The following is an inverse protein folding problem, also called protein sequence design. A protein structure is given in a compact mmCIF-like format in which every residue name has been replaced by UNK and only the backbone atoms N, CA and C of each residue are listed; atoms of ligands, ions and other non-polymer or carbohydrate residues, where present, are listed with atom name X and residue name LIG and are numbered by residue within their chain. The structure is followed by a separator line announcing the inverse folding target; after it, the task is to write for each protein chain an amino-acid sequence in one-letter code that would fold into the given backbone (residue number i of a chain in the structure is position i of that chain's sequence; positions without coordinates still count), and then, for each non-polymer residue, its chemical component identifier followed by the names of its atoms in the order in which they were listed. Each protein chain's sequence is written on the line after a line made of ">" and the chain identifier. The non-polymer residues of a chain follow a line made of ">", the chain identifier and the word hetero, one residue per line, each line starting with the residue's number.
data_IF_743456815971
#
_entry.id   IF_743456815971
#
_cell.length_a   1.000
_cell.length_b   1.000
_cell.length_c   1.000
_cell.angle_alpha   90.00
_cell.angle_beta   90.00
_cell.angle_gamma   90.00
#
_symmetry.space_group_name_H-M   'P 1'
#
loop_
_entity.id
_entity.type
_entity.pdbx_description
1 polymer ?
#
# COMPACT_ATOMS: atom_id res chain seq x y z
N UNK A 1 79.52 -34.12 0.93
CA UNK A 1 80.48 -33.54 1.09
C UNK A 1 80.46 -32.24 2.27
N UNK A 2 81.72 -32.21 2.75
CA UNK A 2 82.41 -31.26 3.56
C UNK A 2 81.60 -30.17 4.38
N UNK A 3 82.01 -30.08 6.04
CA UNK A 3 81.69 -29.85 6.90
C UNK A 3 82.46 -28.19 6.78
N UNK A 4 81.93 -27.18 7.62
CA UNK A 4 82.77 -26.37 8.89
C UNK A 4 82.01 -25.90 9.57
N UNK A 5 82.27 -26.02 11.12
CA UNK A 5 81.89 -25.31 12.32
C UNK A 5 82.38 -23.76 12.63
N UNK A 6 82.46 -22.91 13.65
CA UNK A 6 82.75 -22.19 14.36
C UNK A 6 82.30 -20.83 14.36
N UNK A 7 81.65 -19.74 15.42
CA UNK A 7 82.02 -19.40 16.40
C UNK A 7 82.51 -18.01 16.48
N UNK A 8 81.23 -17.41 17.35
CA UNK A 8 82.11 -16.12 18.18
C UNK A 8 80.90 -15.10 18.90
N UNK A 9 80.68 -15.24 19.91
CA UNK A 9 80.21 -14.09 21.24
C UNK A 9 80.68 -12.90 20.68
N UNK A 10 79.98 -11.82 20.81
CA UNK A 10 80.28 -10.75 21.89
C UNK A 10 79.15 -10.28 22.07
N UNK A 11 78.56 -9.63 23.29
CA UNK A 11 77.58 -8.45 23.86
C UNK A 11 77.70 -7.08 23.62
N UNK A 12 76.62 -6.79 23.69
CA UNK A 12 76.35 -5.31 24.31
C UNK A 12 75.55 -4.30 23.18
N UNK A 13 74.72 -4.04 23.63
CA UNK A 13 73.96 -2.34 24.09
C UNK A 13 72.68 -2.08 23.28
N UNK A 14 71.34 -1.74 23.95
CA UNK A 14 70.81 -0.65 24.42
C UNK A 14 69.61 -0.30 23.17
N UNK A 15 68.43 -0.20 24.07
CA UNK A 15 67.19 0.74 24.03
C UNK A 15 66.41 0.24 22.88
N UNK A 16 65.25 0.43 23.66
CA UNK A 16 63.63 0.48 23.26
C UNK A 16 63.36 0.68 22.11
N UNK A 17 61.89 -0.19 21.52
CA UNK A 17 60.77 -0.05 21.19
C UNK A 17 59.76 -0.65 21.63
N UNK A 18 58.94 0.36 22.55
CA UNK A 18 57.33 -0.38 22.85
C UNK A 18 56.16 -0.71 21.76
N UNK A 19 56.03 -2.06 21.32
CA UNK A 19 54.88 -2.34 20.49
C UNK A 19 54.08 -3.31 21.39
N UNK A 20 53.03 -3.30 22.01
CA UNK A 20 51.81 -4.49 22.32
C UNK A 20 51.43 -4.91 21.30
N UNK A 21 51.22 -6.37 21.29
CA UNK A 21 50.81 -7.30 20.15
C UNK A 21 49.69 -7.08 20.51
N UNK A 22 49.11 -7.56 19.21
CA UNK A 22 47.68 -7.51 18.83
C UNK A 22 46.87 -9.02 19.66
N UNK A 23 45.90 -8.50 20.06
CA UNK A 23 44.25 -9.36 21.00
C UNK A 23 43.88 -9.20 19.42
N UNK A 24 43.58 -10.47 18.47
CA UNK A 24 42.47 -10.64 17.22
C UNK A 24 41.02 -11.29 17.97
N UNK A 25 40.27 -9.96 17.97
CA UNK A 25 38.94 -10.90 18.15
C UNK A 25 38.18 -10.52 17.09
N UNK A 26 37.74 -11.32 16.13
CA UNK A 26 37.05 -11.48 15.27
C UNK A 26 35.31 -11.56 15.44
N UNK A 27 34.99 -9.95 16.05
CA UNK A 27 33.55 -9.81 16.09
C UNK A 27 32.76 -10.44 14.95
N UNK A 28 31.53 -11.05 14.71
CA UNK A 28 30.98 -10.70 13.74
C UNK A 28 30.66 -9.10 13.56
N UNK A 29 30.52 -9.18 11.87
CA UNK A 29 30.18 -7.80 11.02
C UNK A 29 28.32 -7.98 11.01
N UNK A 30 28.38 -7.40 12.55
CA UNK A 30 26.76 -7.16 12.49
C UNK A 30 27.02 -5.64 11.37
N UNK A 31 26.33 -6.12 10.21
CA UNK A 31 25.74 -4.91 9.42
C UNK A 31 24.35 -4.42 9.91
N UNK A 32 24.82 -3.95 10.68
CA UNK A 32 23.99 -2.58 10.95
C UNK A 32 23.84 -1.59 10.33
N UNK A 33 22.94 -1.98 9.32
CA UNK A 33 21.99 -1.29 8.18
C UNK A 33 22.25 0.66 8.68
N UNK A 34 22.93 0.92 8.22
CA UNK A 34 23.55 2.71 8.49
C UNK A 34 22.13 3.02 8.15
N UNK A 35 21.17 3.42 9.27
CA UNK A 35 19.85 3.85 8.85
C UNK A 35 20.00 5.16 7.98
N UNK A 36 19.75 5.54 7.17
CA UNK A 36 20.06 6.02 6.50
C UNK A 36 19.43 7.53 7.24
N UNK A 37 20.51 9.20 8.04
CA UNK A 37 19.71 9.62 8.31
C UNK A 37 19.24 10.41 7.14
N UNK A 38 17.39 10.53 7.39
CA UNK A 38 16.78 11.04 6.17
C UNK A 38 15.51 10.28 5.77
N UNK A 39 15.44 8.84 6.21
CA UNK A 39 14.71 7.92 5.73
C UNK A 39 13.72 7.41 7.14
N UNK A 40 12.45 8.48 6.36
CA UNK A 40 11.20 8.10 7.58
C UNK A 40 11.10 6.72 8.36
N UNK A 41 10.58 7.07 9.27
CA UNK A 41 10.25 5.56 10.21
C UNK A 41 8.83 5.37 9.92
N UNK A 42 8.19 4.11 10.02
CA UNK A 42 6.80 4.05 9.39
C UNK A 42 6.60 3.30 10.92
N UNK A 43 5.25 3.09 11.02
CA UNK A 43 4.74 2.48 12.20
C UNK A 43 3.35 2.41 12.46
N UNK A 44 2.72 1.62 12.77
CA UNK A 44 1.74 0.81 13.54
C UNK A 44 1.02 0.85 12.11
N UNK A 45 -0.34 -0.09 11.75
CA UNK A 45 -0.84 -1.13 11.09
C UNK A 45 -0.77 -0.83 9.33
N UNK A 46 -1.00 0.04 9.39
CA UNK A 46 -0.42 0.83 7.67
C UNK A 46 0.94 1.01 7.37
N UNK A 47 2.32 0.45 8.42
CA UNK A 47 3.67 0.80 8.14
C UNK A 47 4.09 0.17 7.00
N UNK A 48 3.84 -0.59 6.60
CA UNK A 48 4.51 -1.61 5.56
C UNK A 48 3.52 -0.64 4.30
N UNK A 49 2.59 -0.74 4.05
CA UNK A 49 1.96 -0.13 2.74
C UNK A 49 2.64 1.38 2.64
N UNK A 50 2.89 2.18 3.72
CA UNK A 50 3.60 3.35 3.71
C UNK A 50 4.85 3.25 3.03
N UNK A 51 5.68 2.47 4.33
CA UNK A 51 7.17 1.79 3.77
C UNK A 51 6.99 1.27 1.90
N UNK A 52 6.31 0.40 1.55
CA UNK A 52 6.38 0.27 0.15
C UNK A 52 5.99 1.37 -0.81
N UNK A 53 5.24 1.97 -0.62
CA UNK A 53 4.49 3.59 -1.36
C UNK A 53 5.69 4.67 -1.41
N UNK A 54 6.03 4.73 -0.54
CA UNK A 54 7.17 5.72 -0.42
C UNK A 54 8.41 5.28 -0.70
N UNK A 55 9.21 3.84 -1.16
CA UNK A 55 9.85 2.99 -1.81
C UNK A 55 9.82 3.07 -3.11
N UNK A 56 8.63 2.91 -3.65
CA UNK A 56 8.21 3.13 -4.86
C UNK A 56 7.81 4.16 -5.27
N UNK A 57 7.73 5.22 -4.93
CA UNK A 57 8.01 7.06 -4.85
C UNK A 57 9.08 6.87 -5.43
N UNK A 58 10.20 6.25 -4.57
CA UNK A 58 11.88 7.03 -4.61
C UNK A 58 12.12 6.59 -5.81
N UNK A 59 12.19 5.00 -5.86
CA UNK A 59 12.28 4.70 -7.46
C UNK A 59 11.98 5.41 -8.43
N UNK A 60 11.07 6.11 -8.50
CA UNK A 60 10.61 6.55 -9.79
C UNK A 60 11.09 8.00 -9.84
N UNK A 61 11.28 8.65 -8.93
CA UNK A 61 11.82 9.77 -9.03
C UNK A 61 10.59 10.72 -8.41
N UNK A 62 9.35 10.39 -7.69
CA UNK A 62 8.32 11.29 -7.62
C UNK A 62 8.94 11.85 -6.04
N UNK A 63 9.25 12.90 -6.45
CA UNK A 63 9.30 13.98 -5.09
C UNK A 63 8.38 14.43 -4.16
N UNK A 64 7.21 14.82 -4.56
CA UNK A 64 6.01 15.07 -4.20
C UNK A 64 5.42 14.01 -3.53
N UNK A 65 5.29 12.70 -3.81
CA UNK A 65 4.80 11.07 -3.32
C UNK A 65 5.82 11.12 -2.16
N UNK A 66 6.95 10.84 -2.28
CA UNK A 66 7.84 10.75 -0.95
C UNK A 66 7.04 12.14 -0.25
N UNK A 67 7.08 13.01 -0.25
CA UNK A 67 7.13 13.78 1.18
C UNK A 67 5.25 13.93 1.45
N UNK A 68 4.54 13.65 0.73
CA UNK A 68 3.15 13.01 1.37
C UNK A 68 2.87 12.03 2.49
N UNK A 69 3.77 10.85 1.69
CA UNK A 69 3.58 9.51 2.51
C UNK A 69 4.84 9.89 4.13
N UNK A 70 5.56 10.66 3.77
CA UNK A 70 6.69 10.56 4.93
C UNK A 70 6.22 10.82 6.14
N UNK A 71 4.88 11.18 6.98
CA UNK A 71 4.32 11.70 7.81
C UNK A 71 3.32 10.26 8.41
N UNK A 72 3.18 9.20 7.61
CA UNK A 72 2.30 8.25 7.32
C UNK A 72 0.97 9.08 7.65
N UNK A 73 0.66 10.04 7.27
CA UNK A 73 -0.78 10.61 6.94
C UNK A 73 -0.98 11.11 5.58
N UNK A 74 -2.17 10.57 4.84
CA UNK A 74 -2.34 11.59 3.77
C UNK A 74 -3.62 12.14 3.98
N UNK A 75 -3.55 13.27 3.68
CA UNK A 75 -4.52 14.48 4.31
C UNK A 75 -5.56 14.23 2.70
N UNK A 76 -6.87 15.23 2.81
CA UNK A 76 -7.60 15.30 1.45
C UNK A 76 -6.88 16.15 1.10
N UNK A 77 -6.68 17.21 1.35
CA UNK A 77 -6.01 18.03 0.16
C UNK A 77 -4.40 17.65 -0.60
N UNK A 78 -3.63 16.90 -0.09
CA UNK A 78 -2.65 16.12 -0.67
C UNK A 78 -3.25 15.45 -1.62
N UNK A 79 -4.54 14.59 -1.29
CA UNK A 79 -5.18 13.59 -2.18
C UNK A 79 -5.71 14.31 -3.64
N UNK A 80 -6.29 15.63 -3.57
CA UNK A 80 -7.03 16.67 -3.95
C UNK A 80 -5.59 17.40 -4.75
N UNK A 81 -4.49 17.70 -4.38
CA UNK A 81 -3.42 17.72 -5.29
C UNK A 81 -2.84 16.55 -6.22
N UNK A 82 -2.91 15.54 -5.66
CA UNK A 82 -3.12 14.19 -6.02
C UNK A 82 -3.51 14.40 -7.74
N UNK A 83 -5.06 14.65 -7.28
CA UNK A 83 -6.28 14.63 -8.55
C UNK A 83 -6.00 15.64 -9.43
N UNK A 84 -5.53 16.72 -8.75
CA UNK A 84 -4.78 18.19 -9.62
C UNK A 84 -3.74 17.67 -10.70
N UNK A 85 -3.12 17.26 -10.14
CA UNK A 85 -1.99 17.08 -10.92
C UNK A 85 -2.18 16.00 -11.98
N UNK A 86 -3.03 14.99 -11.93
CA UNK A 86 -3.57 13.48 -12.57
C UNK A 86 -4.24 14.45 -13.90
N UNK A 87 -5.30 15.13 -13.44
CA UNK A 87 -5.79 15.89 -14.26
C UNK A 87 -4.81 16.96 -15.11
N UNK A 88 -4.33 17.54 -15.00
CA UNK A 88 -3.65 18.20 -15.45
C UNK A 88 -2.63 17.60 -16.65
N UNK A 89 -2.10 16.57 -16.14
CA UNK A 89 -0.99 15.61 -16.96
C UNK A 89 -1.70 15.17 -18.33
N UNK A 90 -3.15 14.79 -17.98
CA UNK A 90 -3.78 13.90 -18.73
C UNK A 90 -4.75 14.98 -20.08
N UNK A 91 -4.94 16.55 -19.48
CA UNK A 91 -5.36 17.31 -19.99
C UNK A 91 -3.87 18.24 -21.42
N UNK A 92 -3.05 18.39 -20.59
CA UNK A 92 -1.37 18.08 -21.73
C UNK A 92 -1.22 17.16 -22.50
N UNK A 93 -2.25 16.03 -22.17
CA UNK A 93 -2.04 14.77 -23.02
C UNK A 93 -3.08 14.82 -24.30
N UNK A 94 -4.11 15.62 -23.87
CA UNK A 94 -5.16 16.20 -24.91
C UNK A 94 -6.36 15.60 -24.22
N UNK A 95 -6.21 14.67 -23.20
CA UNK A 95 -7.71 14.30 -22.85
C UNK A 95 -8.46 15.19 -21.06
N UNK A 96 -9.12 15.72 -21.63
CA UNK A 96 -9.71 16.81 -20.52
C UNK A 96 -10.86 16.24 -19.76
N UNK A 97 -10.94 15.30 -18.62
CA UNK A 97 -11.55 15.12 -17.35
C UNK A 97 -12.67 16.34 -16.93
N UNK A 98 -14.13 16.12 -16.68
CA UNK A 98 -14.83 16.72 -16.42
C UNK A 98 -14.26 17.05 -14.73
N UNK A 99 -14.40 16.28 -14.37
CA UNK A 99 -13.30 15.73 -12.86
C UNK A 99 -12.91 14.90 -12.47
N UNK A 100 -12.00 14.90 -11.76
CA UNK A 100 -10.83 13.94 -11.01
C UNK A 100 -10.83 14.36 -9.70
N UNK A 101 -11.15 12.89 -8.61
CA UNK A 101 -11.35 13.44 -7.58
C UNK A 101 -10.92 12.44 -6.32
N UNK A 102 -10.13 12.90 -5.03
CA UNK A 102 -9.21 12.64 -4.31
C UNK A 102 -8.93 11.09 -4.41
N UNK A 103 -10.27 10.76 -4.43
CA UNK A 103 -10.06 8.93 -4.80
C UNK A 103 -9.94 8.23 -5.72
N UNK A 104 -9.30 8.83 -6.68
CA UNK A 104 -9.17 8.76 -7.80
C UNK A 104 -10.27 8.74 -9.04
N UNK A 105 -11.19 9.14 -8.46
CA UNK A 105 -12.99 8.85 -9.20
C UNK A 105 -12.84 9.61 -10.50
N UNK A 106 -12.72 8.91 -11.51
CA UNK A 106 -12.67 9.87 -12.82
C UNK A 106 -14.13 10.44 -13.61
N UNK A 107 -14.20 11.24 -13.99
CA UNK A 107 -15.11 11.26 -15.47
C UNK A 107 -14.72 12.06 -16.40
N UNK A 108 -14.52 11.53 -18.04
CA UNK A 108 -14.59 12.36 -19.09
C UNK A 108 -15.29 11.93 -19.92
N UNK A 109 -15.75 12.98 -20.56
CA UNK A 109 -16.90 12.54 -22.09
C UNK A 109 -15.77 11.94 -22.93
N UNK A 110 -15.63 10.48 -23.06
CA UNK A 110 -15.86 9.76 -23.90
C UNK A 110 -16.48 9.82 -25.28
N UNK A 111 -16.19 10.33 -26.34
CA UNK A 111 -16.49 10.17 -27.42
C UNK A 111 -16.12 9.06 -28.01
N UNK A 112 -16.59 8.68 -29.36
CA UNK A 112 -16.25 7.63 -30.00
C UNK A 112 -14.80 7.40 -30.13
N UNK A 113 -13.59 7.53 -29.47
CA UNK A 113 -12.76 7.31 -30.04
C UNK A 113 -12.26 6.28 -30.46
N UNK A 114 -11.19 6.15 -31.33
CA UNK A 114 -10.57 5.16 -32.37
C UNK A 114 -9.82 4.35 -31.34
N UNK A 115 -9.37 3.25 -31.72
CA UNK A 115 -8.25 2.33 -31.17
C UNK A 115 -6.94 3.14 -30.76
N UNK A 116 -6.49 3.56 -31.53
CA UNK A 116 -5.48 4.52 -31.42
C UNK A 116 -5.48 5.24 -30.88
N UNK A 117 -6.98 6.32 -30.45
CA UNK A 117 -6.65 7.17 -29.38
C UNK A 117 -6.84 6.39 -28.05
N UNK A 118 -7.50 5.22 -27.91
CA UNK A 118 -7.48 4.24 -26.92
C UNK A 118 -6.30 4.10 -26.13
N UNK A 119 -6.01 3.85 -26.78
CA UNK A 119 -4.00 3.22 -26.87
C UNK A 119 -2.96 4.14 -26.18
N UNK A 120 -3.43 5.51 -26.91
CA UNK A 120 -2.82 6.63 -26.25
C UNK A 120 -3.61 6.84 -24.94
N UNK A 121 -4.31 6.70 -25.21
CA UNK A 121 -5.25 7.69 -23.64
C UNK A 121 -4.27 6.23 -22.32
N UNK A 122 -4.59 5.15 -22.41
CA UNK A 122 -3.92 4.41 -21.81
C UNK A 122 -2.21 4.48 -21.33
N UNK A 123 -1.57 4.61 -22.16
CA UNK A 123 0.03 5.51 -22.23
C UNK A 123 -0.22 6.46 -21.39
N UNK A 124 -0.74 7.44 -21.68
CA UNK A 124 -1.19 8.36 -20.77
C UNK A 124 -1.10 8.39 -19.52
N UNK A 125 -2.46 7.55 -19.25
CA UNK A 125 -2.76 7.26 -18.04
C UNK A 125 -1.61 6.73 -16.82
N UNK A 126 -0.94 5.84 -17.48
CA UNK A 126 0.19 5.04 -16.79
C UNK A 126 0.88 6.55 -16.68
N UNK A 127 1.66 7.18 -17.50
CA UNK A 127 2.43 7.76 -16.99
C UNK A 127 2.12 9.07 -16.20
N UNK A 128 0.87 9.80 -16.34
CA UNK A 128 0.48 10.64 -15.67
C UNK A 128 0.14 10.26 -14.63
N UNK A 129 -0.46 8.88 -13.66
CA UNK A 129 -0.42 8.47 -12.76
C UNK A 129 0.60 8.14 -11.96
N UNK A 130 1.54 7.98 -12.41
CA UNK A 130 3.16 8.06 -12.14
C UNK A 130 3.86 9.20 -11.78
N UNK A 131 3.50 10.38 -12.46
CA UNK A 131 4.22 11.66 -12.99
C UNK A 131 3.46 12.20 -11.08
N UNK A 132 1.37 12.66 -11.59
CA UNK A 132 0.98 12.90 -10.46
C UNK A 132 1.36 12.63 -8.99
N UNK A 133 1.94 11.02 -9.07
CA UNK A 133 2.02 10.49 -7.66
C UNK A 133 0.57 9.90 -7.37
N UNK A 134 -0.27 9.38 -8.42
CA UNK A 134 -1.68 8.48 -8.09
C UNK A 134 -1.06 7.53 -7.78
N UNK A 135 -0.51 6.29 -8.56
CA UNK A 135 -0.02 5.64 -8.46
C UNK A 135 0.12 4.82 -6.92
N UNK A 136 1.13 5.99 -6.05
CA UNK A 136 1.32 5.80 -4.93
C UNK A 136 0.76 6.25 -3.97
N UNK A 137 0.09 7.10 -3.84
CA UNK A 137 -0.76 7.68 -2.61
C UNK A 137 -2.26 7.18 -2.91
N UNK A 138 -2.83 7.38 -4.15
CA UNK A 138 -4.34 7.16 -4.16
C UNK A 138 -5.05 6.01 -3.23
N UNK A 139 -4.50 4.76 -3.78
CA UNK A 139 -4.68 3.48 -3.03
C UNK A 139 -4.91 3.34 -1.44
N UNK A 140 -3.57 4.36 -1.08
CA UNK A 140 -3.68 4.27 0.25
C UNK A 140 -4.22 5.64 1.09
N UNK A 141 -4.43 5.71 0.29
CA UNK A 141 -5.69 7.32 0.36
C UNK A 141 -6.85 6.43 0.93
N UNK A 142 -7.34 5.88 0.17
CA UNK A 142 -8.60 5.25 -0.30
C UNK A 142 -8.53 4.37 1.04
N UNK A 143 -7.74 3.25 1.33
CA UNK A 143 -7.47 2.49 2.46
C UNK A 143 -7.82 2.79 4.26
N UNK A 144 -6.87 4.07 3.88
CA UNK A 144 -6.95 4.65 5.08
C UNK A 144 -8.49 5.78 5.49
N UNK A 145 -8.87 6.32 4.44
CA UNK A 145 -10.48 6.69 4.75
C UNK A 145 -11.51 6.04 5.06
N UNK A 146 -11.19 4.92 4.76
CA UNK A 146 -11.80 3.11 4.73
C UNK A 146 -11.71 2.66 5.96
N UNK A 147 -10.45 2.48 6.41
CA UNK A 147 -9.64 1.67 7.76
C UNK A 147 -8.69 2.45 8.32
N UNK A 148 -9.26 3.87 8.97
CA UNK A 148 -7.97 4.54 9.43
C UNK A 148 -7.21 3.67 10.71
N UNK A 149 -7.90 2.69 11.41
CA UNK A 149 -7.08 2.17 12.28
C UNK A 149 -6.41 0.67 12.31
N UNK A 150 -6.80 0.12 10.60
CA UNK A 150 -6.52 -0.72 9.89
C UNK A 150 -7.18 -2.38 10.55
N UNK A 151 -8.34 -2.46 11.44
CA UNK A 151 -8.86 -3.10 12.00
C UNK A 151 -9.40 -4.14 10.61
N UNK A 152 -9.22 -3.68 10.04
CA UNK A 152 -10.11 -4.36 8.96
C UNK A 152 -9.07 -5.04 7.75
N UNK A 153 -7.79 -4.88 7.93
CA UNK A 153 -6.28 -5.27 7.53
C UNK A 153 -6.47 -7.01 7.51
N UNK A 154 -5.51 -7.66 6.92
CA UNK A 154 -5.54 -9.20 6.66
C UNK A 154 -6.06 -9.91 7.46
N UNK A 155 -7.39 -9.57 7.19
CA UNK A 155 -8.48 -10.70 7.35
C UNK A 155 -9.12 -11.60 6.56
N UNK A 156 -9.22 -12.65 7.25
CA UNK A 156 -9.16 -14.23 6.35
C UNK A 156 -10.27 -13.84 5.20
N UNK A 157 -10.62 -14.61 4.16
CA UNK A 157 -12.29 -14.80 4.02
C UNK A 157 -13.56 -15.23 5.17
N UNK A 158 -13.12 -16.55 5.87
CA UNK A 158 -13.63 -16.54 7.13
C UNK A 158 -14.15 -15.49 7.86
N UNK A 159 -13.52 -14.19 7.96
CA UNK A 159 -13.77 -13.35 9.03
C UNK A 159 -14.27 -12.27 8.57
N UNK A 160 -13.68 -12.17 7.24
CA UNK A 160 -14.67 -10.93 5.94
C UNK A 160 -16.15 -11.19 6.07
N UNK A 161 -16.58 -12.37 6.08
CA UNK A 161 -17.80 -13.45 6.00
C UNK A 161 -18.51 -12.99 7.42
N UNK A 162 -18.12 -13.78 8.18
CA UNK A 162 -18.40 -13.47 9.24
C UNK A 162 -19.01 -12.01 9.56
N UNK A 163 -17.90 -10.80 9.49
CA UNK A 163 -18.48 -9.64 9.64
C UNK A 163 -19.48 -9.20 8.81
N UNK A 164 -19.79 -9.77 7.79
CA UNK A 164 -20.63 -8.94 7.13
C UNK A 164 -21.75 -9.96 7.95
N UNK A 165 -22.35 -11.09 7.73
CA UNK A 165 -23.21 -11.61 8.31
C UNK A 165 -23.66 -10.83 10.02
N UNK A 166 -22.61 -10.77 10.63
CA UNK A 166 -22.92 -10.14 11.99
C UNK A 166 -23.33 -8.71 11.52
N UNK A 167 -22.84 -7.92 10.58
CA UNK A 167 -23.58 -6.41 10.53
C UNK A 167 -25.07 -6.36 9.97
N UNK A 168 -25.13 -7.35 9.08
CA UNK A 168 -26.33 -7.58 8.61
C UNK A 168 -27.70 -8.01 9.74
N UNK A 169 -27.37 -8.75 10.49
CA UNK A 169 -27.80 -9.27 11.89
C UNK A 169 -28.15 -7.89 12.74
N UNK A 170 -27.31 -7.72 13.15
CA UNK A 170 -27.31 -6.24 13.53
C UNK A 170 -27.98 -5.06 13.09
N UNK A 171 -28.32 -5.29 11.86
CA UNK A 171 -29.02 -3.66 11.29
C UNK A 171 -31.06 -4.77 11.05
N UNK A 172 -30.65 -5.94 11.41
CA UNK A 172 -32.25 -6.23 11.42
C UNK A 172 -32.19 -6.67 9.90
N UNK A 173 -31.37 -6.96 9.32
CA UNK A 173 -31.99 -7.37 7.86
C UNK A 173 -31.81 -8.70 6.99
N UNK A 174 -31.30 -9.52 8.32
CA UNK A 174 -31.50 -11.26 8.12
C UNK A 174 -31.63 -11.39 9.20
N UNK A 175 -32.41 -12.83 9.38
CA UNK A 175 -32.83 -13.54 10.79
C UNK A 175 -31.46 -14.43 11.37
N UNK A 176 -31.59 -14.89 12.76
CA UNK A 176 -30.82 -15.16 13.47
C UNK A 176 -29.83 -16.26 13.25
N UNK A 177 -30.29 -16.86 12.13
CA UNK A 177 -29.72 -18.16 11.41
C UNK A 177 -29.16 -17.67 10.42
N UNK A 178 -28.45 -16.64 10.07
CA UNK A 178 -27.76 -16.58 9.08
C UNK A 178 -26.29 -16.22 9.39
N UNK A 179 -25.28 -16.51 8.68
CA UNK A 179 -24.49 -16.94 9.51
C UNK A 179 -23.02 -16.47 8.16
N UNK A 180 -21.53 -16.97 8.37
CA UNK A 180 -20.59 -16.92 7.64
C UNK A 180 -20.87 -17.52 6.24
N UNK A 181 -21.28 -18.74 6.21
CA UNK A 181 -21.49 -19.69 5.40
C UNK A 181 -22.20 -19.06 4.32
N UNK A 182 -23.71 -18.57 4.67
CA UNK A 182 -24.41 -18.16 3.80
C UNK A 182 -24.26 -16.72 3.31
N UNK A 183 -22.77 -16.33 2.93
CA UNK A 183 -21.94 -15.17 2.26
C UNK A 183 -21.10 -16.09 1.59
N UNK A 184 -21.44 -16.02 -0.14
CA UNK A 184 -20.35 -16.94 -1.06
C UNK A 184 -18.90 -15.85 -0.60
N UNK A 185 -17.78 -16.79 -0.97
CA UNK A 185 -16.39 -16.57 -1.07
C UNK A 185 -16.44 -15.30 -2.80
N UNK A 186 -15.84 -14.28 -1.94
CA UNK A 186 -15.22 -13.23 -3.05
C UNK A 186 -14.61 -14.03 -4.62
N UNK A 187 -14.57 -14.62 -5.02
CA UNK A 187 -13.81 -15.29 -6.13
C UNK A 187 -13.38 -14.24 -7.15
N UNK A 188 -13.00 -14.54 -8.65
CA UNK A 188 -12.62 -13.91 -9.60
C UNK A 188 -13.53 -13.23 -10.55
N UNK A 189 -14.77 -14.29 -10.52
CA UNK A 189 -16.17 -13.56 -11.40
C UNK A 189 -16.89 -12.81 -10.42
N UNK A 190 -16.81 -13.41 -8.82
CA UNK A 190 -17.86 -12.19 -8.01
C UNK A 190 -19.23 -12.44 -8.53
N UNK A 191 -19.61 -13.37 -9.00
CA UNK A 191 -20.77 -13.93 -9.45
C UNK A 191 -21.82 -14.25 -8.52
N UNK A 192 -21.73 -15.16 -7.60
CA UNK A 192 -21.99 -15.90 -6.29
C UNK A 192 -22.56 -14.54 -5.38
N UNK A 193 -21.45 -13.49 -4.94
CA UNK A 193 -21.47 -12.89 -4.54
C UNK A 193 -22.60 -11.20 -4.90
N UNK A 194 -22.61 -10.86 -6.23
CA UNK A 194 -23.20 -10.40 -6.85
C UNK A 194 -24.92 -10.68 -6.52
N UNK A 195 -25.42 -11.94 -7.19
CA UNK A 195 -26.32 -12.63 -6.60
C UNK A 195 -26.76 -12.68 -4.96
N UNK A 196 -26.09 -12.49 -4.16
CA UNK A 196 -26.62 -12.39 -2.75
C UNK A 196 -26.88 -11.19 -3.08
N UNK A 197 -25.68 -9.70 -3.05
CA UNK A 197 -26.29 -8.50 -3.21
C UNK A 197 -27.50 -8.24 -3.55
N UNK A 198 -27.97 -8.74 -4.70
CA UNK A 198 -29.09 -8.62 -5.70
C UNK A 198 -30.62 -9.28 -5.00
N UNK A 199 -30.09 -10.13 -3.70
CA UNK A 199 -31.25 -10.58 -2.51
C UNK A 199 -31.30 -9.02 -1.56
N UNK A 200 -30.91 -8.07 -1.61
CA UNK A 200 -30.82 -7.01 -0.62
C UNK A 200 -30.85 -6.26 -1.61
N UNK A 201 -30.87 -5.74 -2.65
CA UNK A 201 -31.12 -4.96 -3.06
C UNK A 201 -31.98 -4.52 -4.63
N UNK A 202 -32.20 -5.76 -4.80
CA UNK A 202 -33.22 -5.72 -6.04
C UNK A 202 -34.88 -6.31 -5.37
N UNK A 203 -35.74 -5.14 -6.01
CA UNK A 203 -37.28 -5.82 -5.68
C UNK A 203 -37.51 -6.67 -6.27
N UNK A 204 -37.95 -7.67 -5.18
CA UNK A 204 -38.27 -9.00 -5.35
C UNK A 204 -37.34 -10.06 -4.40
N UNK A 205 -35.83 -9.22 -4.53
CA UNK A 205 -35.52 -10.27 -3.24
C UNK A 205 -35.50 -10.72 -2.47
N UNK A 206 -34.68 -11.98 -1.79
CA UNK A 206 -35.28 -12.29 -0.47
C UNK A 206 -35.62 -11.85 0.85
N UNK A 207 -34.20 -10.89 0.69
CA UNK A 207 -34.40 -9.43 1.89
C UNK A 207 -34.15 -8.50 1.55
N UNK A 208 -35.23 -8.36 0.98
CA UNK A 208 -35.53 -6.86 -0.27
C UNK A 208 -36.11 -6.09 0.76
N UNK A 209 -35.78 -4.95 1.29
CA UNK A 209 -36.59 -3.95 1.53
C UNK A 209 -34.96 -2.83 1.01
N UNK A 210 -36.33 -1.03 1.29
CA UNK A 210 -34.70 -0.05 0.96
C UNK A 210 -34.29 0.28 2.33
N UNK A 211 -34.67 -0.39 3.95
CA UNK A 211 -33.88 -0.33 4.55
C UNK A 211 -32.79 -1.28 4.45
N UNK A 212 -33.20 -2.24 4.03
CA UNK A 212 -32.22 -3.64 3.73
C UNK A 212 -30.72 -3.18 2.63
N UNK A 213 -31.77 -2.48 1.71
CA UNK A 213 -30.61 -2.32 0.55
C UNK A 213 -29.54 -1.40 1.21
N UNK A 214 -29.75 -0.77 1.82
CA UNK A 214 -29.53 0.51 2.67
C UNK A 214 -28.23 0.12 3.36
N UNK A 215 -28.49 -1.27 3.97
CA UNK A 215 -28.09 -1.95 5.35
C UNK A 215 -27.12 -2.77 4.85
N UNK A 216 -27.13 -3.34 3.71
CA UNK A 216 -26.75 -4.25 2.70
C UNK A 216 -25.06 -3.06 2.11
N UNK A 217 -25.65 -1.85 1.77
CA UNK A 217 -24.66 -0.84 1.21
C UNK A 217 -23.72 -0.81 2.41
N UNK A 218 -23.93 0.28 3.64
CA UNK A 218 -23.16 -0.14 4.82
C UNK A 218 -22.58 -1.14 5.41
N UNK A 219 -23.37 -2.60 5.57
CA UNK A 219 -22.38 -3.39 5.94
C UNK A 219 -21.29 -3.75 4.94
N UNK A 220 -21.02 -3.56 3.68
CA UNK A 220 -20.36 -4.24 2.84
C UNK A 220 -18.84 -2.64 2.83
N UNK A 221 -19.26 -1.50 3.19
CA UNK A 221 -18.51 -0.72 3.40
C UNK A 221 -18.13 -0.47 4.82
N UNK A 222 -18.26 -0.53 5.86
CA UNK A 222 -17.66 -0.73 7.15
C UNK A 222 -18.94 -2.10 7.88
N UNK A 223 -18.45 -3.22 8.20
CA UNK A 223 -18.81 -4.16 8.42
C UNK A 223 -19.39 -3.71 10.20
N UNK A 224 -18.51 -2.65 10.81
CA UNK A 224 -18.70 -2.42 11.84
C UNK A 224 -19.15 -1.44 12.28
N UNK A 225 -19.86 -0.69 11.36
CA UNK A 225 -21.34 0.36 11.90
C UNK A 225 -22.51 -0.28 11.67
#
# INVERSE_FOLDING_TARGET
>A
MKRVLTQRMTIAALTVVMMCSAAACSGPSSNTAEQSKGEPTFSGPWAEDFRWSYNQARENGNTFAQNVLRDEQITEAEATEVANRYQFCMADAGFVFDYVNPDGSTQMQTGNMSDAEQQWFHEQDIICSKQSGQIFITHLYNALVQDPDGELRNRTAEEIRQDLAECLKRKGAVGSEFTAEDVPIVDADGEEYAQLGQQFTNPGGKYYSEQNSESWVQCNNDPRK
#
